data_IF_263358510041
#
_entry.id   IF_263358510041
#
_cell.length_a   1.000
_cell.length_b   1.000
_cell.length_c   1.000
_cell.angle_alpha   90.00
_cell.angle_beta   90.00
_cell.angle_gamma   90.00
#
_symmetry.space_group_name_H-M   'P 1'
#
loop_
_entity.id
_entity.type
_entity.pdbx_description
1 polymer ?
#
# COMPACT_ATOMS: atom_id res chain seq x y z
N UNK A 1 10.93 4.26 10.56
CA UNK A 1 11.34 4.22 9.33
C UNK A 1 9.77 4.46 8.38
N UNK A 2 9.96 4.90 7.47
CA UNK A 2 9.10 5.41 6.26
C UNK A 2 8.51 3.79 5.27
N UNK A 3 6.97 3.09 5.87
CA UNK A 3 6.40 2.43 5.10
C UNK A 3 5.17 2.81 3.85
N UNK A 4 5.25 1.99 3.07
CA UNK A 4 4.02 1.89 2.09
C UNK A 4 3.73 0.57 2.09
N UNK A 5 2.26 0.46 2.25
CA UNK A 5 1.77 -0.35 1.68
C UNK A 5 0.64 -0.41 0.27
N UNK A 6 0.55 -1.47 -0.41
CA UNK A 6 -0.28 -1.12 -1.59
C UNK A 6 -1.47 -2.61 -1.48
N UNK A 7 -2.77 -1.62 -1.73
CA UNK A 7 -4.03 -2.32 -1.94
C UNK A 7 -4.37 -1.86 -0.20
N UNK A 8 -3.87 -1.11 0.37
CA UNK A 8 -4.19 -0.72 2.44
C UNK A 8 -5.71 -0.53 2.42
N UNK A 9 -6.32 -1.00 1.20
CA UNK A 9 -7.76 -0.76 2.10
C UNK A 9 -8.47 -2.25 1.69
N UNK A 10 -8.01 -3.49 1.27
CA UNK A 10 -8.05 -4.88 1.32
C UNK A 10 -8.44 -5.34 2.54
N UNK A 11 -8.84 -6.35 2.25
CA UNK A 11 -8.54 -7.66 3.79
C UNK A 11 -7.31 -7.78 4.20
N UNK A 12 -6.44 -7.98 3.51
CA UNK A 12 -4.94 -8.20 3.75
C UNK A 12 -4.49 -7.18 3.70
N UNK A 13 -4.60 -6.19 3.08
CA UNK A 13 -3.44 -4.98 3.04
C UNK A 13 -3.74 -3.57 4.66
N UNK A 14 -5.54 -4.27 4.66
CA UNK A 14 -5.54 -3.44 5.89
C UNK A 14 -5.12 -4.15 7.67
N UNK A 15 -5.06 -5.51 7.16
CA UNK A 15 -4.59 -6.11 8.63
C UNK A 15 -3.17 -5.59 8.62
N UNK A 16 -2.28 -6.12 7.65
CA UNK A 16 -0.99 -5.23 7.75
C UNK A 16 -0.92 -3.95 8.17
N UNK A 17 -1.51 -2.91 7.67
CA UNK A 17 -2.03 -1.82 8.21
C UNK A 17 -1.72 -1.76 9.79
N UNK A 18 -2.93 -2.37 10.03
CA UNK A 18 -3.02 -2.03 11.62
C UNK A 18 -1.94 -2.78 12.77
N UNK A 19 -1.25 -3.49 12.17
CA UNK A 19 0.05 -4.39 12.58
C UNK A 19 0.94 -3.48 12.58
N UNK A 20 1.11 -2.93 11.63
CA UNK A 20 2.42 -1.81 11.27
C UNK A 20 2.47 -0.60 12.21
N UNK A 21 1.18 -0.09 12.39
CA UNK A 21 1.07 1.18 12.84
C UNK A 21 1.23 0.81 14.35
N UNK A 22 1.20 -0.57 14.97
CA UNK A 22 1.49 -1.31 16.06
C UNK A 22 3.25 -0.83 16.70
N UNK A 23 3.82 -0.96 15.51
CA UNK A 23 5.42 -0.88 15.38
C UNK A 23 5.83 0.83 15.50
N UNK A 24 5.10 1.31 15.65
CA UNK A 24 5.24 2.75 15.54
C UNK A 24 6.36 3.69 14.66
N UNK A 25 6.19 3.29 13.30
CA UNK A 25 6.89 3.76 12.15
C UNK A 25 7.10 4.88 12.28
N UNK A 26 7.23 5.93 11.66
CA UNK A 26 7.47 7.61 11.38
C UNK A 26 6.59 7.77 10.04
N UNK A 27 6.59 7.09 9.12
CA UNK A 27 4.96 7.07 7.92
C UNK A 27 4.73 6.33 7.68
N UNK A 28 3.32 5.91 7.89
CA UNK A 28 2.95 4.73 6.72
C UNK A 28 1.85 5.32 5.52
N UNK A 29 2.38 5.21 4.70
CA UNK A 29 1.97 5.50 3.03
C UNK A 29 0.82 4.93 2.77
N UNK A 30 -0.73 4.42 2.48
CA UNK A 30 -1.43 4.01 2.56
C UNK A 30 -1.98 4.16 1.12
N UNK A 31 -1.37 3.34 0.11
CA UNK A 31 -1.72 3.37 -1.57
C UNK A 31 -2.83 2.26 -1.78
N UNK A 32 -4.28 2.92 -2.39
CA UNK A 32 -5.12 1.87 -2.33
C UNK A 32 -5.84 2.81 -3.61
N UNK A 33 -6.53 1.81 -4.57
CA UNK A 33 -7.16 2.15 -5.84
C UNK A 33 -8.98 2.43 -5.59
N UNK A 34 -9.48 1.92 -4.48
CA UNK A 34 -10.60 2.66 -4.45
C UNK A 34 -10.91 3.45 -3.32
N UNK A 35 -11.45 4.62 -3.73
CA UNK A 35 -11.79 5.89 -2.85
C UNK A 35 -12.54 5.36 -1.59
N UNK A 36 -13.61 4.47 -1.02
CA UNK A 36 -13.98 4.43 -0.15
C UNK A 36 -13.28 3.21 0.81
N UNK A 37 -12.63 2.32 0.45
CA UNK A 37 -11.92 1.30 1.10
C UNK A 37 -10.88 2.28 1.67
N UNK A 38 -10.11 3.03 0.98
CA UNK A 38 -8.68 4.07 1.12
C UNK A 38 -9.55 5.16 2.26
N UNK A 39 -10.52 5.12 2.44
CA UNK A 39 -11.22 6.93 3.10
C UNK A 39 -11.37 5.79 4.41
N UNK A 40 -11.89 4.57 4.39
CA UNK A 40 -11.98 4.01 6.06
C UNK A 40 -11.14 3.40 6.17
N UNK A 41 -9.67 3.02 5.49
CA UNK A 41 -8.46 2.21 6.57
C UNK A 41 -8.12 3.65 6.93
N UNK A 42 -8.20 4.63 6.30
CA UNK A 42 -7.36 5.95 7.14
C UNK A 42 -7.96 6.42 8.20
N UNK A 43 -9.33 6.72 7.62
CA UNK A 43 -10.03 7.21 9.26
C UNK A 43 -9.89 6.06 10.55
N UNK A 44 -9.42 4.78 10.01
CA UNK A 44 -9.19 3.88 11.62
C UNK A 44 -7.88 3.79 11.66
N UNK A 45 -6.73 4.14 11.10
CA UNK A 45 -5.42 4.04 11.67
C UNK A 45 -5.59 6.02 12.22
N UNK A 46 -5.96 6.60 11.52
CA UNK A 46 -6.22 8.07 12.41
C UNK A 46 -6.43 7.58 13.62
N UNK A 47 -7.71 7.21 13.96
CA UNK A 47 -8.34 6.69 15.18
C UNK A 47 -7.20 5.82 16.30
N UNK A 48 -6.68 4.98 15.62
CA UNK A 48 -5.88 3.74 16.40
C UNK A 48 -4.60 4.37 16.59
N UNK A 49 -4.13 5.58 16.01
CA UNK A 49 -2.75 6.26 16.47
C UNK A 49 -3.14 7.58 17.07
N UNK A 50 -3.94 8.20 17.67
CA UNK A 50 -4.03 9.61 17.56
C UNK A 50 -3.76 10.21 19.44
N UNK A 51 -3.48 8.70 19.71
CA UNK A 51 -2.49 9.15 20.99
C UNK A 51 -1.58 9.01 21.70
N UNK A 52 -0.66 8.29 20.10
CA UNK A 52 0.58 7.61 19.96
C UNK A 52 1.43 9.01 19.97
N UNK A 53 2.99 9.12 20.68
CA UNK A 53 3.65 9.97 20.71
C UNK A 53 5.08 9.58 21.02
N UNK A 54 6.31 9.56 19.78
CA UNK A 54 5.62 10.85 18.88
C UNK A 54 4.61 9.79 17.64
N UNK A 55 4.17 11.12 17.21
CA UNK A 55 2.95 10.48 15.93
C UNK A 55 3.48 9.76 14.95
N UNK A 56 2.45 8.95 14.38
CA UNK A 56 2.62 8.08 13.16
C UNK A 56 2.15 9.27 12.29
N UNK A 57 2.64 9.54 11.45
CA UNK A 57 2.18 9.91 10.07
C UNK A 57 1.33 9.44 9.27
N UNK A 58 0.02 9.80 8.77
CA UNK A 58 -0.97 8.47 8.06
C UNK A 58 -0.79 8.95 6.53
N UNK A 59 -0.26 8.85 5.75
CA UNK A 59 -0.63 9.55 4.06
C UNK A 59 -1.58 8.82 3.14
N UNK A 60 -2.39 9.35 2.59
CA UNK A 60 -3.67 8.06 2.10
C UNK A 60 -3.11 8.98 0.41
N UNK A 61 -2.81 8.05 -0.21
CA UNK A 61 -2.47 8.03 -1.76
C UNK A 61 -3.83 7.26 -2.70
N UNK A 62 -4.71 7.54 -3.58
CA UNK A 62 -5.27 7.09 -4.30
C UNK A 62 -4.85 7.02 -5.52
N UNK A 63 -4.17 5.84 -6.01
CA UNK A 63 -4.06 5.36 -6.99
C UNK A 63 -4.39 4.21 -7.33
N UNK A 64 -3.76 3.34 -8.62
CA UNK A 64 -3.34 2.24 -8.77
C UNK A 64 -2.03 1.77 -8.98
N UNK A 65 -1.56 0.44 -9.17
CA UNK A 65 -0.44 0.03 -8.77
C UNK A 65 -0.18 -0.39 -10.50
N UNK A 66 -0.97 -0.41 -11.38
CA UNK A 66 -0.75 -0.63 -12.77
C UNK A 66 0.11 0.53 -13.45
N UNK A 67 -0.01 1.82 -12.55
CA UNK A 67 0.22 3.06 -12.80
C UNK A 67 1.29 3.60 -12.50
N UNK A 68 2.65 3.51 -13.03
CA UNK A 68 4.13 3.40 -12.30
C UNK A 68 5.00 4.40 -12.24
N UNK A 69 4.14 5.31 -12.93
CA UNK A 69 4.73 7.04 -12.80
C UNK A 69 3.80 7.62 -11.17
N UNK A 70 2.91 7.04 -11.10
CA UNK A 70 2.29 7.53 -9.71
C UNK A 70 2.76 6.65 -8.43
N UNK A 71 3.18 5.49 -8.29
CA UNK A 71 3.31 4.57 -7.54
C UNK A 71 5.29 5.25 -7.16
N UNK A 72 6.23 5.78 -8.35
CA UNK A 72 7.27 6.18 -8.21
C UNK A 72 7.11 7.88 -7.55
N UNK A 73 6.54 8.54 -7.92
CA UNK A 73 5.94 9.62 -7.39
C UNK A 73 5.91 9.79 -5.76
N UNK A 74 5.13 8.49 -5.57
CA UNK A 74 4.69 8.49 -3.68
C UNK A 74 5.86 7.91 -3.17
N UNK A 75 6.65 7.35 -3.69
CA UNK A 75 7.70 6.86 -2.71
C UNK A 75 8.50 7.50 -2.74
N UNK A 76 8.89 8.35 -3.95
CA UNK A 76 10.55 9.49 -4.00
C UNK A 76 9.44 10.64 -2.84
N UNK A 77 8.13 11.22 -2.78
CA UNK A 77 7.52 12.27 -2.35
C UNK A 77 7.81 11.84 -0.45
N UNK A 78 7.49 10.50 -0.11
CA UNK A 78 7.47 10.18 1.15
C UNK A 78 8.65 9.76 1.25
N UNK A 79 10.07 9.37 0.64
CA UNK A 79 10.87 8.48 1.23
C UNK A 79 10.82 7.49 1.57
N UNK A 80 10.17 6.85 1.05
CA UNK A 80 9.77 5.40 1.29
C UNK A 80 11.31 4.31 1.63
N UNK A 81 10.75 3.76 2.29
CA UNK A 81 12.02 2.35 2.67
C UNK A 81 11.62 1.18 2.28
N UNK A 82 10.33 0.28 2.60
CA UNK A 82 9.64 -0.65 2.52
C UNK A 82 8.68 0.00 1.81
N UNK A 83 8.37 -1.43 1.52
CA UNK A 83 7.10 -1.55 0.52
C UNK A 83 6.34 -3.04 0.62
N UNK A 84 5.27 -2.27 1.27
CA UNK A 84 4.42 -4.01 1.50
C UNK A 84 3.29 -4.23 0.36
N UNK A 85 3.19 -5.10 -0.59
CA UNK A 85 2.74 -5.68 -1.73
C UNK A 85 1.41 -6.17 -1.86
N UNK A 86 0.74 -5.71 -0.98
CA UNK A 86 -0.85 -6.31 -0.42
C UNK A 86 -1.89 -6.47 -1.93
N UNK A 87 -1.68 -5.81 -2.39
CA UNK A 87 -2.76 -5.22 -3.91
C UNK A 87 -3.42 -6.91 -4.72
N UNK A 88 -1.81 -7.77 -4.29
CA UNK A 88 -2.08 -8.64 -5.61
C UNK A 88 -3.51 -9.72 -4.78
N UNK A 89 -3.26 -9.59 -3.48
CA UNK A 89 -4.13 -10.48 -3.07
C UNK A 89 -5.33 -10.16 -3.33
N UNK A 90 -5.82 -9.15 -3.72
CA UNK A 90 -6.97 -8.47 -4.25
C UNK A 90 -8.14 -9.13 -4.59
N UNK A 91 -7.09 -10.00 -5.91
CA UNK A 91 -7.46 -10.69 -6.44
C UNK A 91 -7.82 -12.10 -6.81
N UNK A 92 -7.48 -12.67 -5.23
CA UNK A 92 -7.92 -13.62 -5.24
C UNK A 92 -9.11 -14.60 -5.95
N UNK A 93 -10.20 -14.54 -5.31
CA UNK A 93 -11.19 -14.35 -5.75
C UNK A 93 -11.95 -14.15 -7.11
N UNK A 94 -10.92 -13.42 -8.25
CA UNK A 94 -11.13 -13.34 -9.91
C UNK A 94 -10.36 -14.39 -9.88
N UNK A 95 -9.33 -14.60 -9.62
CA UNK A 95 -8.38 -16.24 -9.88
C UNK A 95 -9.08 -17.15 -10.16
N UNK A 96 -9.89 -17.50 -9.06
CA UNK A 96 -11.21 -18.49 -8.87
C UNK A 96 -12.20 -18.76 -10.36
N UNK A 97 -12.90 -17.21 -10.83
CA UNK A 97 -13.73 -17.03 -11.63
C UNK A 97 -13.24 -16.78 -13.48
N UNK A 98 -12.06 -16.30 -13.48
CA UNK A 98 -11.21 -15.60 -14.34
C UNK A 98 -9.25 -15.87 -13.95
N UNK A 99 -9.25 -17.38 -13.77
CA UNK A 99 -7.80 -17.73 -13.27
C UNK A 99 -6.75 -16.68 -14.02
N UNK A 100 -6.69 -16.96 -15.78
CA UNK A 100 -5.47 -16.63 -16.23
C UNK A 100 -5.97 -14.89 -16.63
N UNK A 101 -6.04 -14.28 -16.46
CA UNK A 101 -6.79 -12.45 -16.62
C UNK A 101 -6.07 -12.59 -15.39
N UNK A 102 -6.62 -12.94 -14.20
CA UNK A 102 -6.29 -12.75 -12.49
C UNK A 102 -5.09 -12.67 -12.38
N UNK A 103 -4.28 -13.92 -13.03
CA UNK A 103 -3.12 -14.16 -12.85
C UNK A 103 -2.13 -13.21 -13.72
N UNK A 104 -2.33 -12.49 -14.90
CA UNK A 104 -1.40 -11.65 -15.50
C UNK A 104 -1.65 -10.28 -14.83
N UNK A 105 -2.95 -9.85 -14.53
CA UNK A 105 -3.14 -8.81 -13.43
C UNK A 105 -2.14 -8.69 -12.27
N UNK A 106 -1.90 -9.60 -11.48
CA UNK A 106 -0.91 -9.68 -10.43
C UNK A 106 0.59 -10.04 -10.41
N UNK A 107 0.99 -10.49 -11.51
CA UNK A 107 2.20 -10.30 -12.19
C UNK A 107 2.82 -8.95 -12.72
N UNK A 108 1.45 -8.48 -13.48
CA UNK A 108 2.14 -7.46 -14.18
C UNK A 108 2.12 -6.17 -12.95
N UNK A 109 1.14 -6.09 -12.11
CA UNK A 109 1.59 -4.86 -10.82
C UNK A 109 2.14 -5.42 -10.09
N UNK A 110 2.75 -6.34 -9.97
CA UNK A 110 3.68 -6.64 -8.63
C UNK A 110 5.42 -6.31 -9.91
N UNK A 111 5.45 -6.35 -10.96
CA UNK A 111 6.48 -6.03 -11.96
C UNK A 111 6.71 -4.54 -11.87
N UNK A 112 5.56 -3.74 -11.91
CA UNK A 112 5.74 -2.22 -12.16
C UNK A 112 5.67 -1.89 -10.98
N UNK A 113 5.32 -2.34 -9.53
CA UNK A 113 5.86 -1.90 -8.02
C UNK A 113 6.98 -2.06 -7.68
N UNK A 114 7.69 -3.22 -8.33
CA UNK A 114 9.06 -3.91 -7.73
C UNK A 114 9.83 -2.59 -9.04
N UNK A 115 9.84 -2.20 -10.18
CA UNK A 115 10.38 -1.62 -10.91
C UNK A 115 10.43 -0.29 -10.37
N UNK A 116 9.37 0.44 -9.86
CA UNK A 116 9.26 1.90 -9.42
C UNK A 116 10.14 2.01 -8.11
N UNK A 117 10.18 0.43 -7.45
CA UNK A 117 10.83 0.79 -6.20
C UNK A 117 12.04 0.54 -6.47
N UNK A 118 13.07 -0.33 -7.41
CA UNK A 118 14.41 -0.28 -7.46
C UNK A 118 15.00 1.11 -8.10
N UNK A 119 13.73 1.86 -8.77
CA UNK A 119 14.05 3.17 -9.48
C UNK A 119 13.89 4.24 -8.22
N UNK A 120 13.36 3.94 -7.29
CA UNK A 120 13.24 5.06 -5.99
C UNK A 120 14.48 4.73 -4.95
N UNK A 121 15.26 3.84 -5.17
CA UNK A 121 16.14 3.41 -4.18
C UNK A 121 15.73 2.86 -3.19
N UNK A 122 14.67 2.25 -3.06
CA UNK A 122 13.73 1.33 -1.78
C UNK A 122 14.54 0.54 -1.20
N UNK A 123 14.58 0.29 -0.13
CA UNK A 123 15.64 -0.95 0.56
C UNK A 123 14.76 -2.14 0.24
N UNK A 124 13.61 -2.86 0.71
CA UNK A 124 12.83 -3.84 1.13
C UNK A 124 11.36 -3.34 0.31
#
# INVERSE_FOLDING_TARGET
MKILVTGAGGSIGSELCRQIVRRKPKTVVLFEMTESALFYIEQELLDRTKDFNPPVEIVAVLGSILDSNRVKETLLKHDVKSVFHAAAYKHVPMLESNPIEGVWNNVIGTKRVTEACSWAGVES
#
